data_IF_051116921382
#
_entry.id   IF_051116921382
#
_cell.length_a   1.000
_cell.length_b   1.000
_cell.length_c   1.000
_cell.angle_alpha   90.00
_cell.angle_beta   90.00
_cell.angle_gamma   90.00
#
_symmetry.space_group_name_H-M   'P 1'
#
loop_
_entity.id
_entity.type
_entity.pdbx_description
1 polymer ?
#
# COMPACT_ATOMS: atom_id res chain seq x y z
N UNK A 1 -14.62 -56.58 -7.01
CA UNK A 1 -13.93 -57.27 -6.17
C UNK A 1 -12.30 -57.21 -6.62
N UNK A 2 -11.79 -57.00 -5.75
CA UNK A 2 -10.04 -57.11 -6.36
C UNK A 2 -9.33 -56.00 -7.38
N UNK A 3 -8.81 -56.53 -7.58
CA UNK A 3 -7.52 -55.73 -6.91
C UNK A 3 -6.43 -54.83 -7.31
N UNK A 4 -5.92 -53.18 -6.79
CA UNK A 4 -4.71 -52.93 -6.55
C UNK A 4 -3.80 -52.95 -7.29
N UNK A 5 -3.33 -52.17 -7.85
CA UNK A 5 -1.32 -51.88 -7.78
C UNK A 5 -1.34 -50.40 -8.59
N UNK A 6 -0.46 -49.53 -8.19
CA UNK A 6 -0.07 -48.23 -8.11
C UNK A 6 1.35 -48.51 -8.35
N UNK A 7 1.31 -48.10 -9.90
CA UNK A 7 2.69 -48.65 -10.54
C UNK A 7 3.91 -48.05 -9.81
N UNK A 8 4.83 -48.33 -9.52
CA UNK A 8 5.81 -48.02 -8.45
C UNK A 8 6.83 -47.12 -9.54
N UNK A 9 7.43 -46.38 -8.24
CA UNK A 9 8.90 -45.28 -8.65
C UNK A 9 9.78 -46.25 -9.75
N UNK A 10 10.03 -45.45 -10.24
CA UNK A 10 11.55 -45.40 -11.22
C UNK A 10 12.61 -44.32 -10.76
N UNK A 11 13.01 -44.57 -10.02
CA UNK A 11 14.31 -44.24 -9.89
C UNK A 11 15.22 -43.43 -11.23
N UNK A 12 16.03 -43.17 -11.40
CA UNK A 12 17.59 -42.37 -12.02
C UNK A 12 17.46 -40.93 -11.72
N UNK A 13 18.42 -41.03 -10.67
CA UNK A 13 20.15 -40.64 -10.49
C UNK A 13 20.05 -39.17 -11.39
N UNK A 14 20.16 -38.03 -10.29
CA UNK A 14 20.70 -36.89 -10.98
C UNK A 14 22.33 -37.10 -10.06
N UNK A 15 23.43 -36.95 -11.33
CA UNK A 15 24.54 -36.45 -11.26
C UNK A 15 25.11 -35.46 -10.76
N UNK A 16 25.28 -35.60 -9.56
CA UNK A 16 26.54 -34.42 -9.42
C UNK A 16 27.45 -33.77 -10.27
N UNK A 17 27.22 -32.36 -10.42
CA UNK A 17 28.35 -31.96 -11.94
C UNK A 17 28.70 -30.78 -11.42
N UNK A 18 29.74 -30.39 -10.92
CA UNK A 18 30.14 -29.56 -10.10
C UNK A 18 31.10 -28.70 -11.81
N UNK A 19 30.72 -27.09 -12.20
CA UNK A 19 31.62 -26.28 -12.59
C UNK A 19 31.43 -25.48 -11.84
N UNK A 20 32.53 -24.78 -11.93
CA UNK A 20 33.07 -23.61 -11.11
C UNK A 20 32.78 -22.74 -11.74
N UNK A 21 32.37 -21.25 -10.94
CA UNK A 21 33.46 -19.75 -10.98
C UNK A 21 33.43 -19.37 -12.68
N UNK A 22 32.95 -18.35 -12.73
CA UNK A 22 33.01 -16.86 -14.04
C UNK A 22 32.32 -16.25 -13.99
N UNK A 23 31.70 -15.24 -13.67
CA UNK A 23 30.88 -14.04 -14.03
C UNK A 23 31.76 -13.03 -14.32
N UNK A 24 32.55 -12.31 -14.96
CA UNK A 24 33.35 -11.21 -15.39
C UNK A 24 31.87 -10.04 -15.30
N UNK A 25 31.66 -9.37 -14.91
CA UNK A 25 31.47 -7.59 -14.71
C UNK A 25 31.16 -7.07 -16.17
N UNK A 26 29.97 -6.32 -16.27
CA UNK A 26 29.81 -5.57 -17.14
C UNK A 26 28.47 -4.69 -17.21
N UNK A 27 27.67 -4.11 -15.70
CA UNK A 27 28.46 -2.70 -15.88
C UNK A 27 27.76 -2.11 -16.84
N UNK A 28 26.86 -1.60 -16.31
CA UNK A 28 25.25 -0.58 -17.03
C UNK A 28 25.95 0.44 -17.03
N UNK A 29 26.91 1.12 -18.16
CA UNK A 29 26.92 2.68 -18.98
C UNK A 29 25.75 3.24 -19.05
N UNK A 30 24.71 3.64 -17.83
CA UNK A 30 24.06 4.96 -17.58
C UNK A 30 25.07 6.20 -17.63
N UNK A 31 25.32 6.85 -18.41
CA UNK A 31 26.33 7.96 -18.31
C UNK A 31 25.96 8.92 -17.04
N UNK A 32 26.93 8.59 -16.13
CA UNK A 32 27.20 9.80 -15.09
C UNK A 32 27.45 10.88 -14.95
N UNK A 33 26.86 11.77 -14.99
CA UNK A 33 26.90 13.39 -14.64
C UNK A 33 28.13 13.48 -14.15
N UNK A 34 28.78 14.34 -14.39
CA UNK A 34 30.46 14.47 -13.93
C UNK A 34 30.37 15.81 -13.04
N UNK A 35 29.47 15.92 -12.75
CA UNK A 35 29.55 17.03 -11.31
C UNK A 35 28.21 17.26 -10.85
N UNK A 36 28.19 17.47 -9.42
CA UNK A 36 27.10 17.51 -8.60
C UNK A 36 26.32 19.09 -8.20
N UNK A 37 26.87 20.12 -8.98
CA UNK A 37 26.49 21.68 -9.45
C UNK A 37 25.04 21.64 -10.30
N UNK A 38 24.77 21.12 -11.63
CA UNK A 38 24.25 21.21 -12.55
C UNK A 38 22.83 20.60 -12.20
N UNK A 39 22.32 19.74 -11.02
CA UNK A 39 21.36 19.40 -10.96
C UNK A 39 19.89 20.46 -10.13
N UNK A 40 20.92 21.65 -9.75
CA UNK A 40 19.86 21.86 -8.60
C UNK A 40 19.24 22.83 -9.03
N UNK A 41 19.37 23.87 -10.22
CA UNK A 41 18.63 25.32 -10.57
C UNK A 41 17.30 25.13 -11.87
N UNK A 42 17.00 23.43 -11.97
CA UNK A 42 16.13 23.30 -13.08
C UNK A 42 15.25 22.93 -13.07
N UNK A 43 14.93 21.76 -11.80
CA UNK A 43 14.19 20.75 -11.75
C UNK A 43 12.85 21.05 -10.37
N UNK A 44 13.10 22.07 -9.28
CA UNK A 44 11.74 22.09 -8.82
C UNK A 44 11.30 22.58 -8.70
N UNK A 45 10.45 22.72 -9.88
CA UNK A 45 9.09 23.69 -10.00
C UNK A 45 8.24 22.79 -11.22
N UNK A 46 7.46 21.96 -10.38
CA UNK A 46 6.34 20.69 -10.73
C UNK A 46 5.87 20.40 -9.69
N UNK A 47 5.67 20.47 -8.64
CA UNK A 47 5.16 20.17 -7.41
C UNK A 47 3.88 21.18 -6.87
N UNK A 48 4.40 22.41 -7.24
CA UNK A 48 3.61 23.36 -6.63
C UNK A 48 1.83 23.47 -6.39
N UNK A 49 1.76 22.62 -7.23
CA UNK A 49 -0.53 23.01 -7.32
C UNK A 49 -0.81 21.53 -7.27
N UNK A 50 -0.25 20.16 -6.91
CA UNK A 50 -0.68 18.92 -7.04
C UNK A 50 -1.84 19.13 -5.59
N UNK A 51 -3.09 19.72 -6.06
CA UNK A 51 -4.03 19.25 -5.12
C UNK A 51 -3.91 17.95 -4.31
N UNK A 52 -3.58 17.42 -3.34
CA UNK A 52 -3.85 16.06 -2.79
C UNK A 52 -5.29 15.61 -2.82
N UNK A 53 -5.37 14.44 -3.10
CA UNK A 53 -6.93 13.80 -2.84
C UNK A 53 -6.78 13.64 -1.41
N UNK A 54 -8.27 13.84 -1.31
CA UNK A 54 -8.28 13.35 0.28
C UNK A 54 -9.49 12.56 0.15
N UNK A 55 -9.49 11.80 1.39
CA UNK A 55 -10.42 10.35 1.52
C UNK A 55 -11.73 10.35 2.58
N UNK A 56 -12.63 9.54 2.22
CA UNK A 56 -13.80 9.61 3.12
C UNK A 56 -13.96 8.14 3.93
N UNK A 57 -14.02 7.88 5.36
CA UNK A 57 -13.63 6.42 5.58
C UNK A 57 -15.43 6.15 5.69
N UNK A 58 -16.09 5.04 5.39
CA UNK A 58 -17.43 4.90 5.49
C UNK A 58 -17.53 3.81 6.85
N UNK A 59 -18.38 3.53 7.83
CA UNK A 59 -18.27 2.31 8.40
C UNK A 59 -19.62 1.91 8.37
N UNK A 60 -19.87 0.72 8.00
CA UNK A 60 -21.16 0.06 8.16
C UNK A 60 -21.11 -0.90 10.14
N UNK A 61 -21.86 0.03 10.41
CA UNK A 61 -21.80 -0.33 11.87
C UNK A 61 -22.76 -1.72 12.11
N UNK A 62 -23.65 -2.05 11.04
CA UNK A 62 -24.39 -3.05 11.39
C UNK A 62 -23.37 -4.20 11.63
N UNK A 63 -22.68 -4.34 10.65
CA UNK A 63 -21.83 -5.58 10.25
C UNK A 63 -20.20 -5.58 11.21
N UNK A 64 -19.94 -4.31 11.67
CA UNK A 64 -18.68 -3.86 13.05
C UNK A 64 -18.98 -5.06 13.99
N UNK A 65 -17.99 -5.93 14.11
CA UNK A 65 -17.59 -6.56 15.39
C UNK A 65 -16.85 -5.84 16.33
N UNK A 66 -17.14 -4.15 16.83
CA UNK A 66 -15.97 -3.67 17.22
C UNK A 66 -14.75 -4.26 17.86
N UNK A 67 -13.58 -5.03 16.88
CA UNK A 67 -12.80 -5.79 16.90
C UNK A 67 -11.53 -4.71 17.70
N UNK A 68 -11.70 -3.49 17.02
CA UNK A 68 -10.37 -2.37 16.95
C UNK A 68 -9.08 -2.62 15.72
N UNK A 69 -9.17 -3.50 14.98
CA UNK A 69 -7.99 -3.94 14.12
C UNK A 69 -7.69 -2.46 13.23
N UNK A 70 -8.85 -1.46 12.74
CA UNK A 70 -9.05 -0.84 11.87
C UNK A 70 -7.95 0.20 12.55
N UNK A 71 -8.70 0.54 13.97
CA UNK A 71 -7.46 1.50 14.79
C UNK A 71 -6.32 1.26 15.23
N UNK A 72 -5.67 0.25 15.57
CA UNK A 72 -4.54 -0.37 15.65
C UNK A 72 -3.44 -0.29 14.68
N UNK A 73 -4.14 -0.06 12.89
CA UNK A 73 -3.39 -0.55 11.76
C UNK A 73 -3.46 0.78 11.18
N UNK A 74 -4.51 2.39 11.83
CA UNK A 74 -4.22 3.46 11.35
C UNK A 74 -2.63 3.67 11.43
N UNK A 75 -1.74 4.05 10.46
CA UNK A 75 -0.49 4.84 10.98
C UNK A 75 -0.65 6.40 10.89
N UNK A 76 -1.45 6.86 10.78
CA UNK A 76 -2.23 8.57 11.33
C UNK A 76 -3.49 8.21 12.55
N UNK A 77 -3.76 7.24 12.93
CA UNK A 77 -4.10 6.99 14.19
C UNK A 77 -5.10 7.85 14.28
N UNK A 78 -6.41 8.07 13.01
CA UNK A 78 -7.55 8.99 13.14
C UNK A 78 -8.88 8.28 13.42
N UNK A 79 -8.33 6.88 13.54
CA UNK A 79 -9.50 5.85 13.54
C UNK A 79 -9.85 5.53 15.43
N UNK A 80 -10.53 6.30 16.33
CA UNK A 80 -10.83 6.02 17.54
C UNK A 80 -11.79 5.15 17.86
N UNK A 81 -11.98 4.71 18.81
CA UNK A 81 -12.76 3.75 19.55
C UNK A 81 -13.77 4.13 20.47
N UNK A 82 -15.07 4.17 20.24
CA UNK A 82 -15.66 5.17 21.07
C UNK A 82 -16.00 4.05 22.52
N UNK A 83 -17.11 4.35 23.64
CA UNK A 83 -17.66 3.62 24.66
C UNK A 83 -17.61 1.95 24.40
N UNK A 84 -18.32 1.94 23.48
CA UNK A 84 -18.85 0.74 22.60
C UNK A 84 -17.90 0.02 21.86
N UNK A 85 -16.39 0.71 21.90
CA UNK A 85 -16.03 -0.21 20.98
C UNK A 85 -15.94 0.38 19.53
N UNK A 86 -16.87 0.68 18.94
CA UNK A 86 -17.35 1.10 17.48
C UNK A 86 -16.26 1.98 17.32
N UNK A 87 -15.66 1.80 16.30
CA UNK A 87 -14.43 3.12 15.20
C UNK A 87 -15.48 4.34 15.02
N UNK A 88 -14.96 5.00 15.15
CA UNK A 88 -15.34 6.71 14.88
C UNK A 88 -13.78 7.67 14.27
N UNK A 89 -14.22 8.62 14.00
CA UNK A 89 -13.29 9.68 12.98
C UNK A 89 -13.44 11.09 13.73
N UNK A 90 -12.39 11.64 14.38
CA UNK A 90 -12.07 12.75 14.43
C UNK A 90 -11.81 14.21 13.62
N UNK A 91 -10.60 14.00 12.68
CA UNK A 91 -10.10 14.72 11.66
C UNK A 91 -10.14 13.44 10.40
N UNK A 92 -11.61 13.54 9.39
CA UNK A 92 -11.43 12.89 8.28
C UNK A 92 -10.13 13.45 7.12
N UNK A 93 -9.49 14.14 7.36
CA UNK A 93 -8.74 15.38 6.21
C UNK A 93 -7.67 14.77 6.45
N UNK A 94 -7.49 13.83 7.48
CA UNK A 94 -5.67 13.32 7.78
C UNK A 94 -5.29 11.95 7.56
N UNK A 95 -6.62 11.42 6.33
CA UNK A 95 -6.38 10.44 5.58
C UNK A 95 -5.57 9.67 4.78
N UNK A 96 -4.44 9.20 4.81
CA UNK A 96 -3.72 8.94 3.28
C UNK A 96 -3.56 8.09 2.83
N UNK A 97 -5.10 7.86 2.95
CA UNK A 97 -5.79 6.80 1.36
C UNK A 97 -4.91 5.62 1.31
N UNK A 98 -4.27 5.14 3.01
CA UNK A 98 -3.65 3.31 3.10
C UNK A 98 -3.93 2.27 2.78
N UNK A 99 -5.70 2.29 3.05
CA UNK A 99 -6.62 1.72 3.13
C UNK A 99 -6.69 0.47 4.13
N UNK A 100 -5.22 0.28 4.66
CA UNK A 100 -5.06 -0.84 5.85
C UNK A 100 -5.78 -1.48 6.68
N UNK A 101 -6.93 -0.15 6.93
CA UNK A 101 -8.03 -0.96 7.87
C UNK A 101 -9.30 -1.00 6.68
N UNK A 102 -9.12 -1.07 5.55
CA UNK A 102 -10.08 -1.74 4.67
C UNK A 102 -9.93 -3.02 4.40
N UNK A 103 -8.79 -3.21 4.47
CA UNK A 103 -7.90 -4.81 4.00
C UNK A 103 -7.86 -6.13 4.50
N UNK A 104 -7.70 -5.49 6.39
CA UNK A 104 -7.75 -6.18 7.14
C UNK A 104 -8.84 -6.10 8.45
N UNK A 105 -10.02 -5.39 7.84
CA UNK A 105 -11.45 -5.68 8.60
C UNK A 105 -12.19 -7.07 8.14
N UNK A 106 -12.43 -7.96 9.15
CA UNK A 106 -12.59 -9.87 8.87
C UNK A 106 -13.58 -9.42 8.47
N UNK A 107 -14.81 -8.50 8.56
CA UNK A 107 -16.01 -8.14 8.66
C UNK A 107 -16.53 -7.52 6.89
N UNK A 108 -15.26 -7.14 6.52
CA UNK A 108 -15.47 -5.53 5.52
C UNK A 108 -16.69 -4.72 6.04
N UNK A 109 -16.65 -4.39 7.08
CA UNK A 109 -17.59 -3.43 7.77
C UNK A 109 -17.00 -1.48 7.44
N UNK A 110 -16.32 -1.85 6.32
CA UNK A 110 -15.56 -0.45 5.88
C UNK A 110 -15.13 -0.17 4.87
N UNK A 111 -15.39 0.87 4.44
CA UNK A 111 -14.84 1.48 2.97
C UNK A 111 -13.90 2.74 2.98
N UNK A 112 -12.91 2.43 2.05
CA UNK A 112 -12.16 3.93 1.77
C UNK A 112 -12.37 4.32 0.33
N UNK A 113 -12.98 5.89 0.11
CA UNK A 113 -13.22 6.58 -0.92
C UNK A 113 -12.79 7.76 -1.05
N UNK A 114 -11.97 8.31 -2.59
CA UNK A 114 -11.78 9.42 -2.73
C UNK A 114 -12.84 10.35 -2.82
N UNK A 115 -12.58 11.45 -2.32
CA UNK A 115 -12.95 12.78 -2.26
C UNK A 115 -11.93 13.57 -2.84
N UNK A 116 -12.40 14.41 -3.93
CA UNK A 116 -12.15 15.72 -4.31
C UNK A 116 -12.27 16.88 -3.16
N UNK A 117 -11.77 17.86 -2.91
CA UNK A 117 -12.28 19.01 -2.18
C UNK A 117 -12.82 19.35 -3.43
N UNK A 118 -14.52 19.85 -3.10
CA UNK A 118 -14.76 20.84 -3.92
C UNK A 118 -13.99 22.02 -4.41
N UNK A 119 -13.80 22.09 -5.30
CA UNK A 119 -13.44 23.59 -6.04
C UNK A 119 -13.54 24.83 -5.64
N UNK A 120 -12.42 25.32 -4.12
CA UNK A 120 -12.31 26.71 -3.70
C UNK A 120 -12.82 27.16 -5.18
N UNK A 121 -13.84 27.92 -5.03
CA UNK A 121 -14.04 28.68 -6.09
C UNK A 121 -13.08 30.06 -4.97
N UNK A 122 -11.88 30.38 -5.51
CA UNK A 122 -11.17 31.77 -4.86
C UNK A 122 -11.81 32.56 -5.07
N UNK A 123 -12.66 32.88 -3.58
CA UNK A 123 -13.20 33.83 -3.22
C UNK A 123 -12.07 35.03 -3.70
N UNK A 124 -11.77 35.41 -4.82
CA UNK A 124 -11.43 36.85 -5.44
C UNK A 124 -11.45 38.21 -4.57
N UNK A 125 -10.90 38.02 -3.10
CA UNK A 125 -11.09 39.18 -2.23
C UNK A 125 -10.21 39.70 -2.26
N UNK A 126 -9.58 40.59 -2.82
CA UNK A 126 -9.60 42.47 -3.04
C UNK A 126 -8.62 42.63 -4.11
#
# INVERSE_FOLDING_TARGET
MQKRKTRTEKKDSQPEGLIKEDLPGQASETPQPDSPEELTEGYWDRRKHQKRPLYTIIFFYEWCKSCGICSALCPQKIILQDETGKPHIEAMDDCIGCRSCEVHCPDFAITVKERYPERRKDDGSK
#
